data_IF_785007045457
#
_entry.id   IF_785007045457
#
_cell.length_a   1.000
_cell.length_b   1.000
_cell.length_c   1.000
_cell.angle_alpha   90.00
_cell.angle_beta   90.00
_cell.angle_gamma   90.00
#
_symmetry.space_group_name_H-M   'P 1'
#
loop_
_entity.id
_entity.type
_entity.pdbx_description
1 polymer ?
#
# COMPACT_ATOMS: atom_id res chain seq x y z
N UNK A 1 0.93 10.69 7.82
CA UNK A 1 1.56 9.54 9.04
C UNK A 1 2.13 8.58 7.92
N UNK A 2 1.48 7.83 7.39
CA UNK A 2 1.68 6.67 6.55
C UNK A 2 2.84 7.35 5.60
N UNK A 3 3.27 8.01 5.10
CA UNK A 3 4.15 8.64 4.15
C UNK A 3 5.43 9.07 5.00
N UNK A 4 5.31 8.73 6.61
CA UNK A 4 6.72 9.18 7.19
C UNK A 4 7.55 7.96 7.70
N UNK A 5 6.45 6.39 6.88
CA UNK A 5 7.03 5.21 7.48
C UNK A 5 8.09 5.14 5.62
N UNK A 6 8.42 5.79 4.95
CA UNK A 6 9.07 5.11 3.55
C UNK A 6 7.87 5.08 2.95
N UNK A 7 6.80 4.57 3.08
CA UNK A 7 5.75 4.16 1.65
C UNK A 7 5.22 5.85 1.23
N UNK A 8 4.92 5.43 -0.17
CA UNK A 8 3.88 6.73 -0.57
C UNK A 8 2.79 6.42 -1.16
N UNK A 9 1.69 6.91 -1.06
CA UNK A 9 0.25 6.87 -1.19
C UNK A 9 -0.30 7.78 -1.95
N UNK A 10 -0.90 7.19 -3.29
CA UNK A 10 -1.51 7.29 -4.64
C UNK A 10 -3.43 7.50 -4.08
N UNK A 11 -3.81 8.25 -4.63
CA UNK A 11 -5.13 7.82 -4.79
C UNK A 11 -5.65 7.77 -5.93
N UNK A 12 -6.66 6.85 -5.74
CA UNK A 12 -7.44 6.04 -6.67
C UNK A 12 -9.13 6.79 -6.89
N UNK A 13 -10.03 5.86 -5.94
CA UNK A 13 -10.97 6.01 -5.73
C UNK A 13 -11.45 6.72 -5.02
N UNK A 14 -10.87 8.39 -4.55
CA UNK A 14 -11.18 9.05 -3.98
C UNK A 14 -11.86 10.54 -4.63
N UNK A 15 -12.38 11.33 -3.53
CA UNK A 15 -12.69 12.73 -4.21
C UNK A 15 -12.57 13.39 -2.85
N UNK A 16 -12.42 15.04 -3.12
CA UNK A 16 -13.24 15.78 -1.69
C UNK A 16 -13.95 15.93 -1.94
N UNK A 17 -15.00 15.75 -0.51
CA UNK A 17 -16.36 16.33 -0.80
C UNK A 17 -16.41 17.97 -0.47
N UNK A 18 -17.97 18.60 -0.35
CA UNK A 18 -18.16 19.72 0.03
C UNK A 18 -17.39 20.64 1.11
N UNK A 19 -17.06 19.84 2.52
CA UNK A 19 -16.36 20.22 3.37
C UNK A 19 -14.96 20.24 3.31
N UNK A 20 -14.08 19.94 1.68
CA UNK A 20 -12.48 19.46 1.68
C UNK A 20 -12.42 18.47 2.20
N UNK A 21 -13.11 17.75 2.65
CA UNK A 21 -12.31 16.44 3.56
C UNK A 21 -12.24 15.11 2.06
N UNK A 22 -11.17 14.29 2.01
CA UNK A 22 -10.81 13.10 1.47
C UNK A 22 -12.04 11.81 1.63
N UNK A 23 -12.80 11.63 0.41
CA UNK A 23 -13.79 10.54 1.24
C UNK A 23 -13.29 9.49 -0.31
N UNK A 24 -14.02 8.14 -0.12
CA UNK A 24 -14.09 7.05 -0.91
C UNK A 24 -15.16 7.57 -2.12
N UNK A 25 -14.45 6.80 -3.20
CA UNK A 25 -15.52 7.21 -4.40
C UNK A 25 -15.18 5.92 -5.76
N UNK A 26 -15.13 5.02 -5.15
CA UNK A 26 -14.67 3.83 -6.14
C UNK A 26 -14.60 2.69 -5.17
N UNK A 27 -14.48 1.49 -6.07
CA UNK A 27 -14.08 0.21 -5.38
C UNK A 27 -12.34 -0.17 -4.84
N UNK A 28 -11.41 0.55 -5.82
CA UNK A 28 -10.03 0.63 -5.19
C UNK A 28 -10.26 2.29 -4.69
N UNK A 29 -9.74 2.05 -3.43
CA UNK A 29 -10.17 3.77 -3.21
C UNK A 29 -8.10 4.24 -3.01
N UNK A 30 -7.55 3.31 -2.26
CA UNK A 30 -5.61 3.68 -1.96
C UNK A 30 -4.70 3.00 -2.86
N UNK A 31 -3.50 3.13 -3.30
CA UNK A 31 -2.23 2.46 -3.37
C UNK A 31 -1.00 3.13 -2.39
N UNK A 32 -0.68 2.01 -1.39
CA UNK A 32 0.36 2.53 -1.21
C UNK A 32 1.15 1.48 -1.01
N UNK A 33 2.40 1.74 -1.72
CA UNK A 33 3.65 1.87 -2.06
C UNK A 33 4.84 1.67 -1.53
N UNK A 34 5.42 0.56 -0.92
CA UNK A 34 7.08 1.30 -0.33
C UNK A 34 8.29 0.73 -1.08
N UNK A 35 8.81 1.60 -1.04
CA UNK A 35 10.26 1.46 -1.60
C UNK A 35 11.48 1.20 -0.83
N UNK A 36 12.28 -0.31 -0.99
CA UNK A 36 13.94 -0.52 -0.34
C UNK A 36 14.20 -0.84 -1.14
N UNK A 37 15.52 -0.81 -0.67
CA UNK A 37 16.86 -1.41 -1.28
C UNK A 37 16.60 -3.18 -1.68
N UNK A 38 15.79 -3.41 -1.06
CA UNK A 38 15.39 -4.97 -1.20
C UNK A 38 13.48 -5.07 -1.03
N UNK A 39 13.14 -6.54 -1.46
CA UNK A 39 12.27 -6.59 -1.49
C UNK A 39 11.49 -6.77 -0.06
N UNK A 40 11.96 -7.03 0.85
CA UNK A 40 11.54 -7.21 2.11
C UNK A 40 11.47 -5.71 2.65
N UNK A 41 12.29 -5.17 2.53
CA UNK A 41 12.14 -3.68 2.70
C UNK A 41 11.05 -3.12 2.29
N UNK A 42 10.63 -2.93 0.69
CA UNK A 42 9.71 -1.94 0.18
C UNK A 42 8.56 -2.94 0.27
N UNK A 43 8.23 -4.50 1.18
CA UNK A 43 7.19 -4.71 1.58
C UNK A 43 6.51 -4.53 3.34
N UNK A 44 7.91 -4.39 3.93
CA UNK A 44 7.47 -3.89 5.47
C UNK A 44 7.26 -2.58 5.32
N UNK A 45 7.77 -1.48 4.31
CA UNK A 45 7.45 -0.05 4.20
C UNK A 45 5.71 0.15 4.00
N UNK A 46 5.39 -0.61 3.07
CA UNK A 46 4.16 -0.46 2.61
C UNK A 46 3.30 -0.98 3.55
N UNK A 47 3.52 -1.94 4.00
CA UNK A 47 2.80 -2.49 5.23
C UNK A 47 2.49 -1.47 6.76
N UNK A 48 3.78 -1.14 6.72
CA UNK A 48 3.85 0.02 7.74
C UNK A 48 2.68 1.13 7.30
N UNK A 49 3.24 1.44 6.41
CA UNK A 49 2.42 3.10 6.05
C UNK A 49 0.64 2.51 6.01
N UNK A 50 0.26 1.51 5.40
CA UNK A 50 -1.20 0.55 5.72
C UNK A 50 -1.69 1.30 6.87
N UNK A 51 -0.65 0.90 8.42
CA UNK A 51 -1.41 1.20 9.09
C UNK A 51 -1.65 2.53 9.89
N UNK A 52 -1.69 3.40 9.28
CA UNK A 52 -1.91 4.61 9.52
C UNK A 52 -3.14 4.92 8.41
N UNK A 53 -4.03 4.39 7.77
CA UNK A 53 -4.89 4.46 7.44
C UNK A 53 -5.78 3.63 7.86
N UNK A 54 -7.18 4.27 8.33
CA UNK A 54 -8.35 3.65 8.35
C UNK A 54 -9.65 4.36 8.21
N UNK A 55 -10.73 3.91 7.74
CA UNK A 55 -11.90 4.12 7.35
C UNK A 55 -12.85 3.13 7.31
N UNK A 56 -14.33 3.74 7.52
CA UNK A 56 -15.11 1.97 7.34
C UNK A 56 -15.66 1.61 6.39
N UNK A 57 -15.42 0.17 6.71
CA UNK A 57 -15.13 -1.08 5.41
C UNK A 57 -13.93 -1.17 4.67
N UNK A 58 -12.91 -0.16 5.11
CA UNK A 58 -11.52 -0.72 4.68
C UNK A 58 -11.23 -2.23 4.46
N UNK A 59 -10.91 -2.80 3.55
CA UNK A 59 -10.06 -3.98 3.15
C UNK A 59 -9.15 -3.74 2.07
N UNK A 60 -8.06 -5.27 2.67
CA UNK A 60 -6.37 -5.13 1.89
C UNK A 60 -6.11 -5.99 1.88
N UNK A 61 -5.39 -7.05 0.96
CA UNK A 61 -4.67 -8.21 1.54
C UNK A 61 -3.39 -7.79 1.92
N UNK A 62 -3.23 -9.05 3.28
CA UNK A 62 -2.37 -9.03 3.87
C UNK A 62 -0.97 -10.19 3.06
N UNK A 63 -1.09 -10.44 2.05
CA UNK A 63 -0.22 -11.33 1.55
C UNK A 63 0.34 -11.09 0.81
N UNK A 64 0.23 -9.92 0.39
CA UNK A 64 1.04 -9.12 -1.30
C UNK A 64 2.07 -9.08 -0.99
N UNK A 65 2.64 -9.73 -1.99
CA UNK A 65 4.17 -10.48 -2.08
C UNK A 65 4.99 -11.26 -0.96
N UNK A 66 4.00 -12.43 -0.30
CA UNK A 66 4.81 -13.17 0.60
C UNK A 66 4.99 -14.52 -0.58
N UNK A 67 4.38 -14.63 -1.34
CA UNK A 67 5.32 -15.33 -2.15
C UNK A 67 7.00 -15.25 -2.42
N UNK A 68 7.17 -14.04 -2.82
CA UNK A 68 8.51 -13.79 -3.11
C UNK A 68 9.31 -13.81 -2.15
N UNK A 69 8.81 -13.06 -1.15
CA UNK A 69 9.76 -12.96 0.37
C UNK A 69 9.96 -14.94 1.00
N UNK A 70 8.66 -15.29 0.31
CA UNK A 70 9.54 -16.74 0.88
C UNK A 70 9.51 -17.92 -0.11
N UNK A 71 9.92 -17.50 -1.77
CA UNK A 71 10.57 -18.11 -2.82
C UNK A 71 12.36 -17.59 -2.44
N UNK A 72 12.91 -19.02 -2.54
CA UNK A 72 14.14 -18.67 -2.59
C UNK A 72 14.25 -18.52 -4.66
N UNK A 73 15.02 -17.36 -4.38
CA UNK A 73 15.63 -16.73 -5.84
C UNK A 73 14.54 -17.87 -7.24
N UNK A 74 13.91 -17.23 -8.12
CA UNK A 74 12.75 -17.95 -8.97
C UNK A 74 12.96 -17.13 -10.32
N UNK A 75 14.16 -17.07 -10.76
CA UNK A 75 14.35 -17.26 -12.26
C UNK A 75 14.87 -15.35 -13.01
N UNK A 76 16.25 -15.13 -12.80
CA UNK A 76 16.65 -14.50 -13.75
C UNK A 76 16.14 -14.74 -14.95
N UNK A 77 14.95 -14.87 -15.79
CA UNK A 77 14.67 -15.09 -17.19
C UNK A 77 15.40 -13.65 -17.82
N UNK A 78 16.33 -14.47 -18.88
CA UNK A 78 16.93 -14.23 -20.27
C UNK A 78 16.71 -13.00 -20.82
#
# INVERSE_FOLDING_TARGET
>A
EAEATGATVFHAGTKLNQQQEIVTDGGRVLNVTGIGENFEQAIAQAYAGIKYIQFQGIYYRRDIGHKVASGKQGEQTP
#
